data_IF_363289198396
#
_entry.id   IF_363289198396
#
_cell.length_a   1.000
_cell.length_b   1.000
_cell.length_c   1.000
_cell.angle_alpha   90.00
_cell.angle_beta   90.00
_cell.angle_gamma   90.00
#
_symmetry.space_group_name_H-M   'P 1'
#
loop_
_entity.id
_entity.type
_entity.pdbx_description
1 polymer ?
#
# COMPACT_ATOMS: atom_id res chain seq x y z
N UNK A 1 -2.22 -16.38 3.75
CA UNK A 1 -1.12 -16.46 3.08
C UNK A 1 -1.41 -14.78 2.29
N UNK A 2 -1.08 -13.80 1.90
CA UNK A 2 -1.47 -12.80 1.27
C UNK A 2 -0.15 -12.12 -0.33
N UNK A 3 -0.81 -11.48 -1.20
CA UNK A 3 0.08 -10.45 -1.69
C UNK A 3 0.44 -8.49 -0.92
N UNK A 4 0.94 -8.24 -0.84
CA UNK A 4 1.12 -7.12 -0.74
C UNK A 4 1.64 -6.09 -2.48
N UNK A 5 1.08 -5.48 -2.63
CA UNK A 5 1.45 -4.33 -4.24
C UNK A 5 2.31 -3.13 -3.74
N UNK A 6 3.36 -2.77 -4.45
CA UNK A 6 4.08 -1.62 -4.06
C UNK A 6 3.85 -0.16 -4.80
N UNK A 7 3.60 0.76 -4.94
CA UNK A 7 3.40 2.07 -5.71
C UNK A 7 4.59 2.33 -5.84
N UNK A 8 5.24 3.85 -5.68
CA UNK A 8 6.21 5.09 -6.52
C UNK A 8 7.74 4.26 -6.22
N UNK A 9 7.88 2.93 -5.47
CA UNK A 9 9.13 2.53 -5.09
C UNK A 9 9.79 2.24 -6.96
N UNK A 10 8.85 1.53 -7.74
CA UNK A 10 9.44 1.36 -8.68
C UNK A 10 10.00 2.10 -9.30
N UNK A 11 9.88 3.40 -8.84
CA UNK A 11 10.64 4.49 -9.91
C UNK A 11 11.67 4.99 -9.64
N UNK A 12 12.08 4.11 -8.63
CA UNK A 12 13.47 4.98 -7.70
C UNK A 12 14.90 4.52 -8.01
N UNK A 13 14.97 3.85 -9.42
CA UNK A 13 15.77 3.37 -10.33
C UNK A 13 17.00 2.78 -9.44
N UNK A 14 18.28 3.28 -9.78
CA UNK A 14 19.23 2.34 -8.81
C UNK A 14 19.24 2.00 -7.07
N UNK A 15 18.51 3.31 -6.45
CA UNK A 15 18.19 3.25 -5.24
C UNK A 15 16.89 2.23 -4.72
N UNK A 16 16.05 2.17 -5.49
CA UNK A 16 15.28 0.95 -5.88
C UNK A 16 15.43 -0.30 -4.45
N UNK A 17 16.13 -0.83 -4.55
CA UNK A 17 17.24 -1.95 -3.42
C UNK A 17 16.57 -1.70 -1.70
N UNK A 18 17.20 0.01 -1.48
CA UNK A 18 17.19 0.35 -0.23
C UNK A 18 15.97 0.95 -0.26
N UNK A 19 14.62 1.41 -1.03
CA UNK A 19 13.28 1.39 -0.65
C UNK A 19 13.41 0.55 -0.34
N UNK A 20 13.16 -1.06 -0.84
CA UNK A 20 12.30 -2.09 -0.77
C UNK A 20 13.12 -3.12 0.24
N UNK A 21 14.10 -2.65 0.80
CA UNK A 21 14.55 -3.38 1.99
C UNK A 21 14.16 -2.78 3.64
N UNK A 22 13.84 -1.28 3.17
CA UNK A 22 13.12 -0.52 4.37
C UNK A 22 11.41 -0.56 4.07
N UNK A 23 10.95 -0.83 3.12
CA UNK A 23 9.36 -1.43 3.60
C UNK A 23 9.96 -2.46 4.00
N UNK A 24 10.39 -4.01 3.63
CA UNK A 24 10.25 -5.04 3.77
C UNK A 24 10.46 -5.13 5.65
N UNK A 25 11.57 -4.44 6.32
CA UNK A 25 11.82 -3.98 7.34
C UNK A 25 10.37 -3.15 8.02
N UNK A 26 10.04 -2.27 7.75
CA UNK A 26 8.94 -1.97 8.18
C UNK A 26 7.55 -2.58 8.46
N UNK A 27 7.20 -3.62 7.15
CA UNK A 27 6.20 -4.58 7.24
C UNK A 27 6.31 -5.42 8.68
N UNK A 28 7.47 -5.92 8.17
CA UNK A 28 8.09 -7.45 9.20
C UNK A 28 7.55 -6.61 10.69
N UNK A 29 8.12 -5.29 10.98
CA UNK A 29 7.96 -4.82 12.02
C UNK A 29 6.44 -4.64 12.81
N UNK A 30 5.71 -4.26 12.11
CA UNK A 30 4.27 -4.16 12.19
C UNK A 30 3.48 -5.25 12.16
N UNK A 31 4.07 -6.25 11.57
CA UNK A 31 3.39 -7.69 11.78
C UNK A 31 3.86 -8.09 12.94
N UNK A 32 5.27 -7.80 13.33
CA UNK A 32 5.56 -8.74 14.44
C UNK A 32 6.29 -9.84 13.67
N UNK A 33 6.69 -10.15 12.20
CA UNK A 33 6.69 -11.44 11.45
C UNK A 33 8.35 -11.51 11.46
N UNK A 34 8.41 -13.01 11.81
CA UNK A 34 10.03 -13.47 11.19
C UNK A 34 10.42 -13.15 9.80
N UNK A 35 11.52 -12.89 9.50
CA UNK A 35 11.87 -12.80 8.27
C UNK A 35 11.74 -13.34 7.10
N UNK A 36 11.55 -14.96 7.24
CA UNK A 36 10.82 -15.72 6.14
C UNK A 36 9.51 -15.92 6.04
N UNK A 37 8.65 -15.14 7.06
CA UNK A 37 6.94 -15.04 6.42
C UNK A 37 7.09 -13.52 5.48
N UNK A 38 7.78 -12.70 5.22
CA UNK A 38 7.42 -11.87 4.37
C UNK A 38 8.54 -12.14 3.21
N UNK A 39 8.23 -12.24 2.16
CA UNK A 39 9.35 -12.24 1.36
C UNK A 39 8.66 -11.56 -0.63
N UNK A 40 10.10 -11.19 -0.53
CA UNK A 40 10.45 -9.94 -1.83
C UNK A 40 10.42 -10.56 -3.23
N UNK A 41 9.08 -10.22 -4.09
CA UNK A 41 9.55 -10.75 -5.22
C UNK A 41 9.58 -9.37 -6.49
N UNK A 42 9.83 -9.55 -7.31
CA UNK A 42 10.31 -8.04 -8.21
C UNK A 42 9.22 -7.12 -7.95
N UNK A 43 7.91 -6.96 -7.92
CA UNK A 43 6.85 -5.99 -7.36
C UNK A 43 6.07 -6.14 -6.56
N UNK A 44 6.43 -7.45 -5.80
CA UNK A 44 5.11 -7.89 -4.81
C UNK A 44 6.33 -8.33 -3.61
N UNK A 45 5.24 -8.32 -2.40
CA UNK A 45 5.74 -9.08 -1.22
C UNK A 45 4.70 -10.36 -0.55
N UNK A 46 5.44 -11.45 -0.77
CA UNK A 46 4.63 -12.22 -0.10
C UNK A 46 4.28 -12.55 1.17
N UNK A 47 3.24 -12.87 1.86
CA UNK A 47 2.71 -12.49 3.39
C UNK A 47 2.35 -13.92 3.43
N UNK A 48 3.27 -14.41 4.69
CA UNK A 48 2.79 -16.14 4.97
C UNK A 48 2.71 -16.02 6.39
N UNK A 49 1.03 -15.25 6.75
CA UNK A 49 0.42 -15.41 7.88
C UNK A 49 -0.40 -15.57 7.95
N UNK A 50 -1.70 -16.37 8.59
CA UNK A 50 -3.15 -16.99 8.51
C UNK A 50 -3.73 -15.52 8.87
N UNK A 51 -3.66 -15.08 10.28
CA UNK A 51 -4.59 -13.69 10.14
C UNK A 51 -4.44 -12.69 9.35
N UNK A 52 -5.69 -11.43 9.03
CA UNK A 52 -5.53 -10.76 8.26
C UNK A 52 -4.61 -9.29 9.05
N UNK A 53 -3.69 -9.24 7.45
CA UNK A 53 -2.35 -8.12 8.04
C UNK A 53 -3.25 -6.63 8.22
N UNK A 54 -4.68 -6.32 8.68
CA UNK A 54 -4.82 -5.24 8.84
C UNK A 54 -3.91 -3.97 8.93
N UNK A 55 -3.27 -4.57 9.90
CA UNK A 55 -2.07 -3.40 10.18
C UNK A 55 -0.94 -2.80 8.87
N UNK A 56 -1.69 -3.69 7.80
CA UNK A 56 -0.61 -3.37 6.49
C UNK A 56 -1.01 -2.18 6.00
N UNK A 57 -2.26 -1.31 6.27
CA UNK A 57 -3.11 -0.14 6.06
C UNK A 57 -2.37 0.90 6.55
N UNK A 58 -1.56 0.74 7.46
CA UNK A 58 -0.40 1.95 8.10
C UNK A 58 0.68 1.92 7.21
N UNK A 59 1.01 0.69 6.52
CA UNK A 59 2.74 0.90 5.93
C UNK A 59 2.49 1.85 5.07
N UNK A 60 3.51 2.88 5.48
CA UNK A 60 3.43 3.65 3.72
C UNK A 60 4.32 2.64 2.45
N UNK A 61 4.25 2.79 1.33
CA UNK A 61 4.85 2.14 0.45
C UNK A 61 4.00 1.21 -0.41
N UNK A 62 3.27 0.69 -0.02
CA UNK A 62 1.59 -0.64 -0.14
C UNK A 62 0.83 0.09 -0.77
N UNK A 63 0.40 -0.14 -1.90
CA UNK A 63 -0.74 0.09 -2.37
C UNK A 63 -1.77 -0.29 -2.21
N UNK A 64 -1.45 -1.84 -1.98
CA UNK A 64 -2.95 -2.60 -1.75
C UNK A 64 -2.18 -3.95 -1.49
N UNK A 65 -3.17 -4.76 0.03
CA UNK A 65 -2.72 -6.44 -0.10
C UNK A 65 -3.97 -7.22 -0.33
N UNK A 66 -3.78 -8.23 -0.39
CA UNK A 66 -5.29 -9.05 -0.47
C UNK A 66 -4.70 -10.65 -0.38
N UNK A 67 -5.94 -11.28 0.26
CA UNK A 67 -5.62 -12.78 0.32
C UNK A 67 -5.45 -13.55 -0.43
N UNK A 68 -4.45 -14.33 -1.17
CA UNK A 68 -4.21 -15.29 -2.16
C UNK A 68 -4.71 -17.16 -2.05
N UNK A 69 -5.04 -17.39 -3.18
CA UNK A 69 -4.78 -18.81 -3.18
C UNK A 69 -3.58 -19.32 -4.03
N UNK A 70 -3.13 -19.95 -3.54
CA UNK A 70 -2.34 -20.63 -4.27
C UNK A 70 -2.06 -21.60 -5.01
N UNK A 71 -1.76 -22.08 -6.38
CA UNK A 71 -1.56 -23.01 -7.22
C UNK A 71 -0.66 -23.07 -8.18
N UNK A 72 -0.53 -24.59 -8.65
CA UNK A 72 0.31 -24.45 -9.84
C UNK A 72 -0.13 -24.42 -10.95
N UNK A 73 0.75 -23.84 -11.99
CA UNK A 73 0.49 -23.21 -13.07
C UNK A 73 -0.73 -24.15 -14.06
N UNK A 74 -0.90 -25.44 -14.17
CA UNK A 74 -1.13 -26.96 -14.43
C UNK A 74 -2.80 -26.75 -13.83
N UNK A 75 -3.16 -26.23 -12.47
CA UNK A 75 -4.10 -26.40 -11.79
C UNK A 75 -5.26 -25.20 -12.08
N UNK A 76 -4.83 -23.65 -12.72
CA UNK A 76 -5.23 -22.87 -13.04
C UNK A 76 -6.86 -22.61 -13.05
N UNK A 77 -6.80 -23.56 -14.28
CA UNK A 77 -8.70 -23.94 -14.27
C UNK A 77 -9.29 -24.15 -13.39
N UNK A 78 -9.35 -25.26 -12.28
CA UNK A 78 -9.59 -25.56 -11.68
C UNK A 78 -9.94 -24.38 -10.23
N UNK A 79 -8.54 -24.09 -10.10
CA UNK A 79 -8.44 -22.60 -8.88
C UNK A 79 -9.24 -21.85 -9.40
N UNK A 80 -9.21 -20.77 -10.40
CA UNK A 80 -10.24 -20.37 -10.62
C UNK A 80 -11.82 -20.35 -10.70
N UNK A 81 -11.79 -21.60 -11.26
CA UNK A 81 -13.29 -21.86 -10.97
C UNK A 81 -13.87 -22.24 -9.91
N UNK A 82 -12.61 -22.43 -8.48
CA UNK A 82 -13.09 -22.56 -7.18
C UNK A 82 -13.32 -21.32 -6.73
N UNK A 83 -13.11 -19.80 -7.05
CA UNK A 83 -13.51 -18.66 -6.99
C UNK A 83 -14.91 -18.39 -6.80
N UNK A 84 -15.64 -19.19 -8.12
CA UNK A 84 -16.66 -18.73 -8.58
C UNK A 84 -18.07 -19.59 -7.99
N UNK A 85 -18.45 -18.56 -7.25
CA UNK A 85 -19.46 -19.46 -6.06
C UNK A 85 -21.05 -18.63 -6.86
N UNK A 86 -21.88 -17.75 -6.75
CA UNK A 86 -23.21 -17.48 -7.13
C UNK A 86 -23.12 -16.57 -8.41
N UNK A 87 -22.07 -15.91 -8.42
CA UNK A 87 -21.77 -14.73 -9.43
C UNK A 87 -22.24 -15.28 -10.88
N UNK A 88 -23.37 -14.15 -11.69
CA UNK A 88 -23.74 -14.97 -13.05
C UNK A 88 -22.77 -14.24 -14.12
N UNK A 89 -22.03 -13.60 -13.55
CA UNK A 89 -20.93 -12.38 -14.60
C UNK A 89 -19.49 -12.23 -14.25
N UNK A 90 -18.41 -13.14 -14.84
CA UNK A 90 -17.12 -12.71 -14.48
C UNK A 90 -16.29 -12.48 -15.49
N UNK A 91 -14.96 -11.96 -15.32
CA UNK A 91 -13.92 -11.81 -15.95
C UNK A 91 -12.58 -12.41 -15.60
N UNK A 92 -11.46 -12.99 -16.08
CA UNK A 92 -10.55 -12.96 -15.60
C UNK A 92 -9.26 -12.34 -16.12
N UNK A 93 -8.90 -11.94 -15.40
CA UNK A 93 -7.80 -10.73 -15.49
C UNK A 93 -6.03 -11.15 -14.97
N UNK A 94 -5.63 -12.39 -15.92
CA UNK A 94 -4.48 -12.96 -15.56
C UNK A 94 -3.11 -11.63 -16.18
N UNK A 95 -2.03 -12.10 -15.42
CA UNK A 95 -0.52 -11.04 -16.06
C UNK A 95 0.00 -12.66 -17.32
N UNK A 96 1.06 -11.81 -17.60
CA UNK A 96 1.53 -12.27 -19.16
C UNK A 96 2.44 -13.60 -17.90
N UNK A 97 2.48 -14.79 -18.34
CA UNK A 97 3.06 -15.88 -17.29
C UNK A 97 4.72 -16.15 -18.73
N UNK A 98 5.33 -16.13 -17.53
CA UNK A 98 6.60 -16.62 -17.98
C UNK A 98 7.03 -17.83 -18.38
N UNK A 99 6.73 -18.60 -17.34
CA UNK A 99 7.02 -19.93 -17.26
C UNK A 99 6.25 -20.51 -18.38
N UNK A 100 4.52 -20.11 -18.30
CA UNK A 100 3.68 -21.19 -19.66
C UNK A 100 4.20 -20.44 -20.97
N UNK A 101 4.89 -19.43 -20.68
CA UNK A 101 5.31 -18.77 -22.35
C UNK A 101 4.45 -18.28 -22.88
N UNK A 102 2.89 -18.04 -22.36
CA UNK A 102 1.80 -17.05 -22.76
C UNK A 102 1.55 -16.32 -22.07
N UNK A 103 0.80 -14.76 -22.97
CA UNK A 103 0.42 -13.58 -22.83
C UNK A 103 -1.02 -13.93 -21.55
N UNK A 104 -1.31 -12.98 -21.60
CA UNK A 104 -2.59 -12.04 -20.74
C UNK A 104 -3.61 -12.88 -21.47
N UNK A 105 -3.89 -12.95 -22.53
CA UNK A 105 -5.16 -12.88 -23.40
C UNK A 105 -5.51 -14.31 -23.61
N UNK A 106 -4.43 -15.06 -23.93
CA UNK A 106 -4.13 -16.20 -24.22
C UNK A 106 -4.89 -17.06 -23.06
N UNK A 107 -3.99 -16.54 -21.79
CA UNK A 107 -4.58 -17.14 -20.43
C UNK A 107 -5.86 -16.93 -20.03
N UNK A 108 -6.53 -15.68 -20.74
CA UNK A 108 -7.80 -15.38 -19.80
C UNK A 108 -8.73 -15.96 -20.91
N UNK A 109 -8.65 -16.51 -22.14
CA UNK A 109 -9.32 -17.27 -23.36
C UNK A 109 -9.62 -18.48 -22.76
N UNK A 110 -8.15 -19.29 -22.44
CA UNK A 110 -8.19 -20.49 -22.16
C UNK A 110 -9.34 -20.62 -20.58
N UNK A 111 -9.00 -19.89 -19.38
CA UNK A 111 -9.50 -20.28 -18.51
C UNK A 111 -11.34 -19.76 -18.66
N UNK A 112 -11.36 -18.91 -19.07
CA UNK A 112 -12.43 -18.73 -19.75
C UNK A 112 -13.67 -19.18 -19.90
N UNK A 113 -12.67 -19.57 -21.67
CA UNK A 113 -13.94 -21.19 -21.85
C UNK A 113 -13.87 -22.41 -21.21
N UNK A 114 -13.09 -22.59 -20.24
CA UNK A 114 -12.55 -23.70 -19.27
C UNK A 114 -14.35 -23.27 -18.06
N UNK A 115 -14.30 -22.21 -17.74
CA UNK A 115 -15.13 -21.91 -16.52
C UNK A 115 -16.59 -22.48 -17.41
N UNK A 116 -16.92 -21.65 -18.82
CA UNK A 116 -18.33 -21.74 -19.57
C UNK A 116 -18.62 -23.16 -19.76
N UNK A 117 -17.68 -23.87 -19.79
CA UNK A 117 -18.10 -25.66 -20.40
C UNK A 117 -18.05 -26.11 -19.00
N UNK A 118 -17.81 -25.21 -17.80
CA UNK A 118 -18.31 -25.91 -16.27
C UNK A 118 -19.60 -25.78 -15.51
N UNK A 119 -19.61 -24.53 -15.62
CA UNK A 119 -21.19 -23.75 -15.50
C UNK A 119 -21.73 -22.98 -16.84
N UNK A 120 -22.89 -23.72 -16.97
CA UNK A 120 -23.89 -23.22 -17.91
C UNK A 120 -24.97 -21.89 -17.62
N UNK A 121 -24.80 -21.16 -16.30
CA UNK A 121 -25.56 -20.40 -15.97
C UNK A 121 -24.53 -18.85 -15.61
N UNK A 122 -23.55 -18.95 -16.44
CA UNK A 122 -22.63 -17.93 -16.06
C UNK A 122 -22.17 -17.01 -17.43
N UNK A 123 -21.58 -15.92 -17.01
CA UNK A 123 -21.34 -15.07 -18.64
C UNK A 123 -20.00 -14.55 -18.22
N UNK A 124 -19.41 -14.04 -19.57
CA UNK A 124 -17.98 -12.82 -19.80
C UNK A 124 -18.58 -12.03 -19.60
N UNK A 125 -18.48 -10.98 -18.81
CA UNK A 125 -18.40 -9.28 -18.81
C UNK A 125 -17.28 -8.73 -18.76
N UNK A 126 -16.80 -7.91 -19.77
CA UNK A 126 -15.43 -8.10 -19.30
C UNK A 126 -15.46 -6.09 -19.03
N UNK A 127 -16.53 -5.70 -18.80
CA UNK A 127 -16.71 -4.16 -18.56
C UNK A 127 -16.86 -3.74 -16.79
N UNK A 128 -18.54 -4.62 -16.59
CA UNK A 128 -18.87 -4.24 -15.15
C UNK A 128 -19.13 -5.87 -14.57
N UNK A 129 -18.38 -7.10 -14.37
CA UNK A 129 -18.36 -8.38 -13.68
C UNK A 129 -18.80 -8.13 -12.16
N UNK A 130 -19.62 -9.11 -12.13
CA UNK A 130 -19.69 -9.56 -10.51
C UNK A 130 -18.58 -10.11 -9.93
N UNK A 131 -17.54 -11.00 -10.88
CA UNK A 131 -16.61 -10.89 -9.94
C UNK A 131 -15.55 -11.11 -11.25
N UNK A 132 -14.02 -10.52 -10.85
CA UNK A 132 -13.33 -10.48 -11.40
C UNK A 132 -11.89 -11.14 -11.01
N UNK A 133 -11.53 -11.93 -11.18
CA UNK A 133 -10.47 -13.22 -10.70
C UNK A 133 -9.43 -12.64 -11.43
N UNK A 134 -8.25 -12.43 -10.73
CA UNK A 134 -6.48 -12.00 -10.64
C UNK A 134 -6.10 -12.99 -10.66
N UNK A 135 -4.85 -13.16 -11.34
CA UNK A 135 -4.38 -14.31 -11.40
C UNK A 135 -2.85 -13.20 -11.74
N UNK A 136 -1.45 -13.44 -10.83
CA UNK A 136 -0.63 -13.36 -11.04
C UNK A 136 0.77 -14.79 -11.10
N UNK A 137 1.82 -14.85 -11.77
CA UNK A 137 2.45 -15.52 -11.20
C UNK A 137 3.61 -15.15 -10.65
N UNK A 138 3.90 -15.79 -9.43
CA UNK A 138 5.25 -15.60 -8.72
C UNK A 138 6.31 -16.54 -8.71
N UNK A 139 7.41 -16.69 -9.40
CA UNK A 139 8.32 -17.65 -8.36
C UNK A 139 7.83 -18.98 -8.99
N UNK A 140 7.17 -19.32 -10.28
CA UNK A 140 6.95 -20.23 -11.00
C UNK A 140 5.64 -20.70 -10.44
N UNK A 141 4.45 -20.48 -9.32
CA UNK A 141 3.69 -20.83 -8.96
C UNK A 141 2.57 -19.50 -9.14
N UNK A 142 1.13 -20.16 -8.97
CA UNK A 142 0.46 -19.35 -9.84
C UNK A 142 -0.75 -18.37 -8.27
N UNK A 143 -1.01 -17.37 -8.11
CA UNK A 143 -1.80 -16.98 -7.29
C UNK A 143 -2.91 -15.94 -7.99
N UNK A 144 -3.91 -16.67 -6.69
CA UNK A 144 -5.16 -16.30 -7.55
C UNK A 144 -5.83 -15.33 -6.81
N UNK A 145 -6.98 -14.40 -6.80
CA UNK A 145 -7.62 -13.42 -5.77
C UNK A 145 -8.96 -12.94 -6.74
N UNK A 146 -9.79 -12.64 -5.59
CA UNK A 146 -10.81 -11.34 -6.43
C UNK A 146 -10.56 -10.21 -6.33
N UNK A 147 -10.63 -9.60 -7.01
CA UNK A 147 -10.43 -8.17 -7.19
C UNK A 147 -11.06 -7.33 -5.64
N UNK A 148 -12.20 -7.83 -5.65
CA UNK A 148 -13.22 -7.42 -4.46
C UNK A 148 -12.15 -7.05 -3.42
N UNK A 149 -11.96 -8.59 -3.03
CA UNK A 149 -10.89 -9.15 -1.69
C UNK A 149 -10.00 -7.61 -1.52
N UNK A 150 -9.30 -6.90 -3.01
CA UNK A 150 -7.98 -6.11 -2.49
C UNK A 150 -8.55 -4.89 -1.18
N UNK A 151 -7.54 -4.92 -0.38
CA UNK A 151 -7.65 -3.64 0.84
C UNK A 151 -6.25 -2.73 -0.05
N UNK A 152 -7.25 -1.53 0.22
CA UNK A 152 -6.67 -0.29 -0.22
C UNK A 152 -5.60 -0.09 1.14
N UNK A 153 -4.54 0.69 0.64
CA UNK A 153 -3.56 1.05 1.38
C UNK A 153 -3.12 2.77 0.72
N UNK A 154 -2.24 3.42 1.94
CA UNK A 154 -1.93 4.87 1.23
C UNK A 154 -0.96 4.98 0.44
N UNK A 155 -0.43 3.81 -0.13
CA UNK A 155 1.00 3.91 -1.04
C UNK A 155 1.87 4.91 -0.60
N UNK A 156 2.88 5.45 -1.13
CA UNK A 156 3.64 6.54 -1.04
C UNK A 156 5.03 6.16 -1.04
N UNK A 157 6.14 6.60 0.18
CA UNK A 157 7.42 5.84 0.49
C UNK A 157 7.59 5.30 1.44
N UNK A 158 8.20 4.83 1.76
CA UNK A 158 8.61 3.35 3.21
C UNK A 158 9.18 4.84 4.19
N UNK A 159 8.36 5.28 5.23
CA UNK A 159 9.45 6.22 6.42
C UNK A 159 10.57 5.17 6.86
N UNK A 160 11.82 6.78 6.79
CA UNK A 160 12.73 6.49 7.08
C UNK A 160 14.08 6.53 5.19
N UNK A 161 13.03 6.76 4.48
CA UNK A 161 13.59 7.00 3.02
C UNK A 161 13.88 8.41 2.33
N UNK A 162 13.06 9.51 3.65
CA UNK A 162 12.89 10.66 3.07
C UNK A 162 13.76 11.76 4.49
N UNK A 163 14.44 11.53 4.90
CA UNK A 163 15.54 12.02 6.42
C UNK A 163 14.45 12.22 7.51
N UNK A 164 15.16 12.62 8.21
CA UNK A 164 14.18 13.51 9.30
C UNK A 164 13.56 14.79 9.02
N UNK A 165 11.94 14.95 10.01
CA UNK A 165 11.75 16.33 9.94
C UNK A 165 11.62 16.40 11.34
N UNK A 166 11.24 17.76 12.09
CA UNK A 166 10.02 18.20 12.67
C UNK A 166 9.43 19.01 12.84
N UNK A 167 8.44 18.48 13.06
CA UNK A 167 6.99 18.89 13.09
C UNK A 167 6.69 19.75 14.23
N UNK A 168 6.14 21.09 14.18
CA UNK A 168 6.01 22.23 14.52
C UNK A 168 4.37 22.36 14.80
N UNK A 169 3.92 21.62 15.98
CA UNK A 169 2.17 21.56 16.11
C UNK A 169 1.40 22.42 16.74
N UNK A 170 0.91 23.02 15.87
CA UNK A 170 -0.06 24.19 16.39
C UNK A 170 -1.76 23.88 16.17
N UNK A 171 -2.35 23.84 15.27
CA UNK A 171 -3.35 22.99 15.26
C UNK A 171 -3.52 21.42 15.62
N UNK A 172 -3.85 20.89 15.91
CA UNK A 172 -4.19 18.86 16.08
C UNK A 172 -4.70 18.73 14.54
N UNK A 173 -5.59 18.77 13.99
CA UNK A 173 -6.15 18.52 12.79
C UNK A 173 -5.32 18.61 11.51
N UNK A 174 -4.59 19.98 11.34
CA UNK A 174 -3.68 20.15 10.18
C UNK A 174 -2.58 19.55 10.48
N UNK A 175 -1.77 19.52 11.82
CA UNK A 175 -0.99 19.17 11.75
C UNK A 175 -0.92 17.35 12.28
N UNK A 176 -1.70 16.94 12.21
CA UNK A 176 -2.31 15.65 11.97
C UNK A 176 -1.97 14.98 10.79
N UNK A 177 -2.53 15.55 9.75
CA UNK A 177 -2.50 15.85 8.18
C UNK A 177 -0.93 15.66 7.81
N UNK A 178 -0.62 16.67 8.08
CA UNK A 178 0.95 17.46 7.85
C UNK A 178 1.64 16.19 8.10
N UNK A 179 1.90 15.63 9.34
CA UNK A 179 2.62 14.42 9.75
C UNK A 179 2.58 13.24 8.66
N UNK A 180 1.02 13.02 8.87
CA UNK A 180 0.79 12.22 7.84
C UNK A 180 1.55 12.23 6.28
N UNK A 181 1.09 13.29 5.59
CA UNK A 181 1.95 13.69 4.50
C UNK A 181 3.19 13.58 4.40
N UNK A 182 3.73 14.38 5.56
CA UNK A 182 5.63 13.48 5.44
C UNK A 182 6.17 12.43 5.66
N UNK A 183 5.45 11.54 6.18
CA UNK A 183 5.68 9.76 6.76
C UNK A 183 5.43 9.40 5.35
N UNK A 184 3.99 9.59 4.53
CA UNK A 184 3.88 9.55 3.12
C UNK A 184 4.70 9.54 2.73
N UNK A 185 5.79 10.82 2.36
CA UNK A 185 7.08 10.86 1.81
C UNK A 185 7.94 10.70 1.80
N UNK A 186 7.75 8.77 3.46
CA UNK A 186 8.89 8.61 3.80
C UNK A 186 9.86 9.01 4.80
N UNK A 187 9.56 10.18 5.64
CA UNK A 187 10.08 11.22 6.35
C UNK A 187 9.94 10.15 7.65
N UNK A 188 10.84 10.69 8.56
CA UNK A 188 10.71 9.80 9.89
C UNK A 188 10.55 11.75 10.61
N UNK A 189 9.30 11.51 11.17
CA UNK A 189 9.25 12.73 12.12
C UNK A 189 9.52 12.51 13.67
N UNK A 190 9.50 14.19 14.45
CA UNK A 190 9.33 13.96 15.37
C UNK A 190 8.27 15.10 15.71
N UNK A 191 7.71 15.58 16.83
CA UNK A 191 6.91 16.45 17.26
C UNK A 191 7.25 17.42 18.01
N UNK A 192 7.02 18.87 18.35
CA UNK A 192 6.99 19.70 19.61
C UNK A 192 5.84 19.52 20.79
N UNK A 193 4.56 18.70 20.24
CA UNK A 193 3.63 18.14 20.82
C UNK A 193 3.06 16.88 20.32
N UNK A 194 2.28 16.01 21.48
CA UNK A 194 1.83 14.43 20.84
C UNK A 194 0.50 14.81 19.75
N UNK A 195 0.44 14.16 18.83
CA UNK A 195 -0.47 13.83 18.13
C UNK A 195 -0.77 11.71 18.14
N UNK A 196 -1.26 11.58 19.30
CA UNK A 196 -1.63 10.17 19.30
C UNK A 196 -1.85 9.65 18.14
N UNK A 197 -3.05 10.30 17.17
CA UNK A 197 -3.69 10.02 15.78
C UNK A 197 -2.31 9.17 14.99
N UNK A 198 -1.02 9.87 14.88
CA UNK A 198 0.30 9.30 14.02
C UNK A 198 0.76 8.49 14.53
N UNK A 199 1.04 7.93 15.74
CA UNK A 199 1.51 6.71 16.49
C UNK A 199 1.02 5.68 15.71
N UNK A 200 -0.37 5.63 15.10
CA UNK A 200 -0.66 4.57 14.24
C UNK A 200 -0.09 3.76 12.96
N UNK A 201 0.79 4.69 13.05
CA UNK A 201 1.95 4.76 11.72
C UNK A 201 2.81 4.23 12.03
N UNK A 202 3.67 4.58 13.34
CA UNK A 202 5.04 3.81 13.58
C UNK A 202 5.19 1.96 13.11
N UNK A 203 6.23 2.26 12.36
CA UNK A 203 6.41 0.83 11.46
C UNK A 203 7.94 0.57 11.55
N UNK A 204 8.64 0.22 12.37
CA UNK A 204 9.77 0.28 12.28
C UNK A 204 10.73 1.45 12.54
N UNK A 205 9.99 2.91 13.14
CA UNK A 205 10.24 4.00 13.80
C UNK A 205 9.10 4.02 14.90
N UNK A 206 9.80 5.07 15.37
CA UNK A 206 9.36 5.71 16.64
C UNK A 206 9.15 6.87 16.41
N UNK A 207 7.76 7.64 16.76
CA UNK A 207 7.92 9.16 16.65
C UNK A 207 8.34 9.47 18.01
N UNK A 208 9.19 10.85 18.22
CA UNK A 208 9.52 11.22 19.17
C UNK A 208 9.35 12.57 19.61
N UNK A 209 8.81 13.39 20.77
CA UNK A 209 8.67 14.64 21.15
C UNK A 209 10.28 15.38 21.16
N UNK A 210 10.28 16.56 20.50
CA UNK A 210 11.65 17.40 20.61
C UNK A 210 11.44 18.17 20.61
N UNK A 211 12.09 19.03 21.15
CA UNK A 211 12.31 20.71 20.57
C UNK A 211 12.63 21.28 19.54
N UNK A 212 12.31 22.10 19.07
CA UNK A 212 12.46 22.74 17.68
C UNK A 212 14.33 23.20 17.66
N UNK A 213 14.61 23.25 18.67
CA UNK A 213 16.42 23.45 18.68
C UNK A 213 17.10 22.81 18.20
N UNK A 214 16.82 21.35 18.32
CA UNK A 214 17.68 20.16 17.80
C UNK A 214 18.07 19.94 16.92
N UNK A 215 16.93 20.50 15.67
CA UNK A 215 16.72 20.02 14.46
C UNK A 215 16.94 21.15 13.00
N UNK A 216 17.32 21.06 12.20
CA UNK A 216 17.82 21.70 10.97
C UNK A 216 16.19 21.60 10.05
N UNK A 217 15.90 20.95 10.11
CA UNK A 217 14.59 20.74 8.96
C UNK A 217 13.59 21.08 10.21
N UNK A 218 12.27 21.45 9.78
CA UNK A 218 11.22 21.60 10.46
C UNK A 218 10.34 21.84 9.55
N UNK A 219 8.88 21.44 9.95
CA UNK A 219 7.45 21.67 9.07
C UNK A 219 6.81 22.50 9.94
N UNK A 220 5.75 23.03 9.09
CA UNK A 220 4.49 23.72 10.06
C UNK A 220 3.22 23.18 8.98
N UNK A 221 2.18 23.08 9.98
CA UNK A 221 1.12 22.62 9.85
C UNK A 221 -0.13 23.82 9.15
N UNK A 222 0.84 25.02 8.57
CA UNK A 222 0.14 26.11 7.87
C UNK A 222 -0.12 25.72 6.27
N UNK A 223 -1.27 26.56 6.30
CA UNK A 223 -2.15 26.27 5.04
C UNK A 223 -2.04 27.95 4.53
N UNK A 224 -2.11 28.25 2.72
CA UNK A 224 -1.73 28.98 2.43
C UNK A 224 -2.16 30.52 2.99
N UNK A 225 -3.77 30.40 3.48
CA UNK A 225 -4.67 31.10 4.17
C UNK A 225 -3.41 32.16 5.30
N UNK A 226 -2.65 31.11 6.01
CA UNK A 226 -2.55 31.03 7.30
C UNK A 226 -0.74 31.55 7.28
N UNK A 227 -0.58 31.81 6.03
CA UNK A 227 1.18 31.71 5.61
C UNK A 227 1.52 33.35 6.26
N UNK A 228 2.93 33.10 7.26
CA UNK A 228 3.34 33.92 7.94
C UNK A 228 4.46 33.94 6.82
N UNK A 229 5.40 35.38 6.76
CA UNK A 229 6.87 35.20 6.36
C UNK A 229 7.28 35.19 7.36
N UNK A 230 8.48 34.24 7.63
CA UNK A 230 9.72 33.67 8.02
C UNK A 230 10.63 34.42 7.76
N UNK A 231 11.81 34.92 8.65
CA UNK A 231 13.18 35.75 8.48
C UNK A 231 13.88 34.26 9.30
N UNK A 232 13.40 32.90 9.48
CA UNK A 232 14.10 32.23 10.08
C UNK A 232 15.35 31.50 9.31
N UNK A 233 16.10 31.03 9.32
CA UNK A 233 17.04 30.75 8.84
C UNK A 233 17.20 28.93 8.72
N UNK A 234 15.99 28.59 9.10
CA UNK A 234 16.07 27.00 9.12
C UNK A 234 15.49 26.52 7.60
N UNK A 235 15.08 25.08 7.49
CA UNK A 235 15.07 24.95 6.05
C UNK A 235 13.25 24.60 6.58
N UNK A 236 12.11 25.22 6.25
CA UNK A 236 10.95 25.16 6.68
C UNK A 236 9.75 24.03 5.24
N UNK A 237 9.51 23.06 5.98
CA UNK A 237 8.44 22.50 4.93
C UNK A 237 7.27 22.87 5.57
N UNK A 238 6.15 22.90 4.48
CA UNK A 238 4.76 23.47 4.30
C UNK A 238 4.36 22.14 4.05
N UNK A 239 3.59 21.09 4.37
CA UNK A 239 2.94 20.24 3.63
C UNK A 239 1.62 19.99 2.89
N UNK A 240 0.74 21.78 3.49
CA UNK A 240 -0.79 21.70 3.60
C UNK A 240 -0.48 23.10 2.41
N UNK A 241 0.26 23.39 2.33
CA UNK A 241 0.32 24.92 1.18
C UNK A 241 -0.53 24.79 -0.13
N UNK A 242 -1.04 23.75 -0.50
CA UNK A 242 -1.77 22.92 -1.60
C UNK A 242 -3.41 22.53 -1.54
N UNK A 243 -3.42 22.84 -0.12
CA UNK A 243 -4.54 21.98 0.68
C UNK A 243 -5.75 23.12 1.06
N UNK A 244 -6.35 22.78 0.84
CA UNK A 244 -7.87 23.53 1.42
C UNK A 244 -8.23 22.95 2.47
N UNK A 245 -9.16 23.71 3.47
CA UNK A 245 -9.80 23.08 4.83
C UNK A 245 -10.51 22.20 4.85
N UNK A 246 -11.43 21.47 3.66
CA UNK A 246 -12.38 20.67 3.29
C UNK A 246 -11.36 19.03 2.76
N UNK A 247 -10.44 19.39 1.92
CA UNK A 247 -9.51 18.96 1.87
C UNK A 247 -8.42 17.81 3.03
N UNK A 248 -7.97 18.84 3.61
CA UNK A 248 -7.54 18.77 5.18
C UNK A 248 -8.06 17.64 5.83
N UNK A 249 -9.88 17.74 6.22
CA UNK A 249 -10.82 17.28 7.27
C UNK A 249 -11.24 15.67 6.45
N UNK A 250 -11.19 15.93 4.86
CA UNK A 250 -11.13 14.49 4.23
C UNK A 250 -10.14 13.74 4.65
N UNK A 251 -8.94 13.84 4.18
CA UNK A 251 -7.71 13.52 4.74
C UNK A 251 -7.66 12.78 6.13
N UNK A 252 -7.85 13.96 7.04
CA UNK A 252 -8.20 13.44 8.65
C UNK A 252 -8.92 12.65 9.00
N UNK A 253 -10.33 12.57 8.75
CA UNK A 253 -10.84 11.35 9.09
C UNK A 253 -10.69 10.23 8.34
N UNK A 254 -10.23 10.41 7.04
CA UNK A 254 -9.93 8.83 6.35
C UNK A 254 -8.10 8.70 7.27
N UNK A 255 -7.71 9.42 7.78
CA UNK A 255 -6.64 8.75 8.45
C UNK A 255 -7.35 8.02 10.26
N UNK A 256 -8.21 8.59 10.47
CA UNK A 256 -9.08 8.05 11.43
C UNK A 256 -9.73 7.10 11.72
N UNK A 257 -10.45 7.06 10.31
CA UNK A 257 -10.93 5.68 10.12
C UNK A 257 -10.02 4.38 10.39
N UNK A 258 -8.56 4.23 10.27
CA UNK A 258 -7.69 3.21 9.98
C UNK A 258 -7.22 3.04 11.41
#
# INVERSE_FOLDING_TARGET
MYIASIGEIFLKGKNRITFERKLMRNMRSILKADPNKVLRFRNRYLIKIEEDPIHLRRVFGIIFYVKVIESKLEDLNKASLSLISNEKTFRISAKKSITLKKDSQTINQEIGSYILSKKSDIKVNLEKPEIDIRIEEINNKAYLYKASDMVKCFGGLPVGTGGFVHLIVKDEINSAVAGFLLMKRGCIISLSKDIPLLHKFESGFNIRLREEKETDIIATDEIFESLKTSQDKKFILRPLIGYNEQEINEIYEKIKSI
#
